data_IF_427095707865
#
_entry.id   IF_427095707865
#
_cell.length_a   1.000
_cell.length_b   1.000
_cell.length_c   1.000
_cell.angle_alpha   90.00
_cell.angle_beta   90.00
_cell.angle_gamma   90.00
#
_symmetry.space_group_name_H-M   'P 1'
#
loop_
_entity.id
_entity.type
_entity.pdbx_description
1 polymer ?
#
# COMPACT_ATOMS: atom_id res chain seq x y z
N UNK A 1 12.00 62.47 21.22
CA UNK A 1 12.57 61.10 20.34
C UNK A 1 12.92 59.77 20.58
N UNK A 2 11.83 58.92 20.06
CA UNK A 2 12.09 57.64 20.54
C UNK A 2 12.53 56.72 19.39
N UNK A 3 13.20 56.15 19.54
CA UNK A 3 14.29 55.40 18.69
C UNK A 3 13.96 53.84 18.77
N UNK A 4 13.08 53.66 17.65
CA UNK A 4 12.73 52.53 17.18
C UNK A 4 13.75 51.52 16.62
N UNK A 5 13.62 50.69 17.73
CA UNK A 5 15.15 49.36 17.13
C UNK A 5 14.43 48.49 16.41
N UNK A 6 14.40 48.70 15.48
CA UNK A 6 14.13 47.74 14.04
C UNK A 6 15.03 46.51 14.20
N UNK A 7 15.23 45.14 14.76
CA UNK A 7 15.84 43.94 14.93
C UNK A 7 15.23 43.59 13.43
N UNK A 8 16.23 43.16 12.94
CA UNK A 8 16.26 42.39 11.92
C UNK A 8 15.81 40.86 11.90
N UNK A 9 14.36 40.85 11.63
CA UNK A 9 14.16 39.35 11.71
C UNK A 9 14.97 38.71 10.91
N UNK A 10 15.76 37.33 11.36
CA UNK A 10 16.66 36.54 10.52
C UNK A 10 15.99 35.36 10.10
N UNK A 11 15.32 35.52 8.90
CA UNK A 11 15.01 34.88 8.11
C UNK A 11 15.76 33.54 8.48
N UNK A 12 15.43 32.73 9.33
CA UNK A 12 16.60 31.37 8.96
C UNK A 12 15.95 30.54 7.45
N UNK A 13 16.38 30.20 6.65
CA UNK A 13 16.40 29.99 5.36
C UNK A 13 16.04 28.63 5.91
N UNK A 14 14.92 28.12 6.01
CA UNK A 14 14.43 26.61 6.13
C UNK A 14 15.36 26.07 5.02
N UNK A 15 15.53 24.71 6.20
CA UNK A 15 16.58 23.57 5.56
C UNK A 15 15.39 22.40 4.80
N UNK A 16 16.13 22.35 3.68
CA UNK A 16 15.40 21.31 3.21
C UNK A 16 15.06 19.82 3.66
N UNK A 17 13.91 19.26 3.77
CA UNK A 17 14.19 17.95 4.67
C UNK A 17 14.17 16.76 3.32
N UNK A 18 14.42 15.61 3.67
CA UNK A 18 14.32 14.18 3.37
C UNK A 18 12.77 13.79 2.62
N UNK A 19 12.20 13.94 1.98
CA UNK A 19 11.19 13.78 1.61
C UNK A 19 10.58 12.15 1.51
N UNK A 20 9.88 11.66 2.51
CA UNK A 20 9.73 10.17 2.87
C UNK A 20 8.81 9.72 1.85
N UNK A 21 8.89 8.40 1.91
CA UNK A 21 7.58 7.83 1.13
C UNK A 21 6.12 8.06 1.30
N UNK A 22 5.47 8.32 1.05
CA UNK A 22 3.84 8.95 1.25
C UNK A 22 3.02 7.57 1.86
N UNK A 23 3.53 6.13 0.92
CA UNK A 23 2.92 5.27 2.08
C UNK A 23 3.56 5.17 3.37
N UNK A 24 4.92 5.45 3.76
CA UNK A 24 5.38 5.32 5.13
C UNK A 24 5.15 6.53 6.43
N UNK A 25 5.30 8.01 5.81
CA UNK A 25 4.82 9.03 6.63
C UNK A 25 3.90 9.90 5.51
N UNK A 26 2.87 9.61 5.28
CA UNK A 26 1.82 11.21 4.95
C UNK A 26 2.01 12.05 5.50
N UNK A 27 2.21 13.64 4.71
CA UNK A 27 2.06 14.66 5.23
C UNK A 27 0.86 15.76 4.95
N UNK A 28 0.51 16.74 5.29
CA UNK A 28 -0.46 17.63 4.50
C UNK A 28 0.41 18.26 3.25
N UNK A 29 -0.81 18.83 2.34
CA UNK A 29 0.04 19.36 1.05
C UNK A 29 0.62 20.92 1.30
N UNK A 30 0.55 21.24 2.16
CA UNK A 30 0.97 22.11 2.48
C UNK A 30 2.61 22.32 2.60
N UNK A 31 2.95 21.14 2.95
CA UNK A 31 4.56 20.55 4.25
C UNK A 31 5.05 20.37 2.27
N UNK A 32 4.15 19.33 1.62
CA UNK A 32 5.03 19.38 0.31
C UNK A 32 4.96 20.28 -0.35
N UNK A 33 4.11 21.36 -0.90
CA UNK A 33 4.20 22.33 -1.73
C UNK A 33 5.63 23.18 -0.72
N UNK A 34 5.86 23.73 0.41
CA UNK A 34 6.70 24.35 1.30
C UNK A 34 8.04 23.56 0.55
N UNK A 35 8.07 22.18 0.52
CA UNK A 35 9.54 21.80 0.61
C UNK A 35 9.61 21.27 -0.92
N UNK A 36 9.02 21.27 -2.02
CA UNK A 36 9.28 21.92 -2.93
C UNK A 36 9.88 23.38 -3.66
N UNK A 37 9.52 23.95 -2.67
CA UNK A 37 9.95 25.50 -3.26
C UNK A 37 11.28 25.63 -2.34
N UNK A 38 11.47 25.00 -1.21
CA UNK A 38 13.43 24.97 -0.47
C UNK A 38 14.26 24.25 -1.55
N UNK A 39 13.32 22.68 -1.71
CA UNK A 39 14.56 22.46 -3.10
C UNK A 39 14.65 22.45 -4.24
N UNK A 40 13.62 23.93 -4.46
CA UNK A 40 14.10 24.64 -5.91
C UNK A 40 15.30 25.41 -5.39
N UNK A 41 14.81 26.27 -4.06
CA UNK A 41 15.81 27.23 -4.21
C UNK A 41 16.90 26.94 -4.23
N UNK A 42 17.65 25.43 -3.69
CA UNK A 42 18.79 24.67 -3.46
C UNK A 42 18.67 24.16 -5.12
N UNK A 43 18.18 23.79 -5.96
CA UNK A 43 18.60 23.69 -7.30
C UNK A 43 19.37 25.24 -8.07
N UNK A 44 18.57 25.77 -7.90
CA UNK A 44 18.50 27.56 -8.26
C UNK A 44 20.73 27.75 -7.68
N UNK A 45 21.11 27.20 -6.41
CA UNK A 45 22.83 27.43 -6.46
C UNK A 45 23.41 26.31 -6.90
N UNK A 46 22.51 25.53 -6.80
CA UNK A 46 23.42 24.42 -7.59
C UNK A 46 22.68 22.93 -8.60
N UNK A 47 22.55 23.34 -10.11
CA UNK A 47 21.66 22.92 -10.46
C UNK A 47 22.40 21.33 -10.98
N UNK A 48 23.43 20.76 -10.21
CA UNK A 48 24.25 19.64 -10.02
C UNK A 48 23.93 18.85 -8.84
N UNK A 49 23.06 18.90 -7.94
CA UNK A 49 22.45 18.56 -6.33
C UNK A 49 21.77 17.61 -6.71
N UNK A 50 22.46 16.30 -7.09
CA UNK A 50 20.98 15.27 -7.41
C UNK A 50 20.14 14.72 -6.25
N UNK A 51 20.64 14.84 -4.49
CA UNK A 51 19.98 14.89 -3.74
C UNK A 51 18.63 16.02 -3.64
N UNK A 52 19.48 17.01 -4.09
CA UNK A 52 17.83 18.00 -4.39
C UNK A 52 17.09 17.88 -5.35
N UNK A 53 17.49 17.41 -6.57
CA UNK A 53 16.27 17.25 -7.81
C UNK A 53 15.83 15.43 -7.35
N UNK A 54 16.08 14.72 -6.62
CA UNK A 54 15.61 13.83 -6.33
C UNK A 54 13.70 14.55 -5.02
N UNK A 55 14.41 15.53 -4.18
CA UNK A 55 13.71 15.59 -3.22
C UNK A 55 12.68 16.51 -3.96
N UNK A 56 12.70 17.85 -4.76
CA UNK A 56 12.02 18.01 -5.23
C UNK A 56 10.97 17.81 -6.42
N UNK A 57 11.55 16.36 -7.34
CA UNK A 57 10.92 15.78 -7.90
C UNK A 57 9.78 15.55 -6.85
N UNK A 58 10.09 14.64 -5.72
CA UNK A 58 9.15 14.01 -4.65
C UNK A 58 8.02 14.76 -4.67
N UNK A 59 8.71 15.69 -3.70
CA UNK A 59 8.05 17.12 -3.34
C UNK A 59 6.66 17.68 -4.49
N UNK A 60 6.93 17.88 -5.21
CA UNK A 60 5.95 17.89 -6.59
C UNK A 60 5.12 16.56 -6.80
N UNK A 61 5.59 15.98 -6.86
CA UNK A 61 4.72 14.14 -6.72
C UNK A 61 3.64 14.13 -5.78
N UNK A 62 4.16 14.27 -4.72
CA UNK A 62 2.98 14.46 -3.44
C UNK A 62 2.01 15.07 -3.59
N UNK A 63 2.52 16.57 -3.82
CA UNK A 63 1.67 17.71 -4.08
C UNK A 63 0.30 17.09 -5.18
N UNK A 64 0.95 16.47 -6.22
CA UNK A 64 -0.13 16.04 -7.46
C UNK A 64 -0.69 14.78 -6.56
N UNK A 65 -0.43 14.52 -6.06
CA UNK A 65 -1.22 12.90 -5.19
C UNK A 65 -2.31 13.77 -4.10
N UNK A 66 -1.96 14.26 -3.12
CA UNK A 66 -2.76 15.08 -1.89
C UNK A 66 -3.80 16.07 -2.72
N UNK A 67 -3.49 16.81 -3.66
CA UNK A 67 -4.18 17.65 -4.51
C UNK A 67 -6.07 17.08 -4.98
N UNK A 68 -6.12 16.14 -4.63
CA UNK A 68 -7.43 15.86 -4.88
C UNK A 68 -8.15 16.59 -6.06
N UNK A 69 -8.36 16.32 -6.86
CA UNK A 69 -9.23 16.68 -8.51
C UNK A 69 -9.15 18.51 -8.84
N UNK A 70 -8.36 19.40 -7.94
CA UNK A 70 -8.16 20.58 -8.21
C UNK A 70 -6.77 21.00 -9.27
N UNK A 71 -5.73 19.67 -9.31
CA UNK A 71 -4.85 19.92 -10.47
C UNK A 71 -4.91 18.71 -11.52
N UNK A 72 -5.82 18.84 -12.33
CA UNK A 72 -6.46 18.21 -13.27
C UNK A 72 -4.95 16.99 -13.82
N UNK A 73 -5.05 15.35 -13.99
CA UNK A 73 -3.88 14.70 -14.37
C UNK A 73 -3.25 15.17 -15.42
N UNK A 74 -3.67 16.21 -16.30
CA UNK A 74 -2.54 16.24 -17.44
C UNK A 74 -1.26 16.95 -16.76
N UNK A 75 -1.78 18.09 -16.21
CA UNK A 75 -0.91 19.27 -15.59
C UNK A 75 0.34 18.71 -14.63
N UNK A 76 -0.16 18.00 -13.64
CA UNK A 76 0.46 17.01 -12.84
C UNK A 76 2.01 16.39 -13.48
N UNK A 77 1.44 15.41 -14.95
CA UNK A 77 2.11 14.93 -15.48
C UNK A 77 3.03 15.79 -16.16
N UNK A 78 2.56 16.73 -16.76
CA UNK A 78 3.79 17.79 -17.44
C UNK A 78 4.63 18.21 -16.62
N UNK A 79 4.47 18.73 -15.34
CA UNK A 79 5.25 19.20 -14.47
C UNK A 79 6.15 18.56 -13.96
N UNK A 80 5.85 17.04 -13.90
CA UNK A 80 6.56 16.04 -13.58
C UNK A 80 7.34 15.84 -14.65
N UNK A 81 7.19 15.48 -15.81
CA UNK A 81 8.02 15.40 -17.24
C UNK A 81 9.09 16.36 -16.97
N UNK A 82 8.93 17.70 -17.08
CA UNK A 82 9.36 19.17 -17.00
C UNK A 82 10.56 18.80 -16.52
N UNK A 83 10.19 18.40 -14.99
CA UNK A 83 11.46 18.15 -13.64
C UNK A 83 12.81 17.04 -14.35
N UNK A 84 12.23 15.51 -15.06
CA UNK A 84 12.60 14.80 -15.64
C UNK A 84 13.66 15.39 -16.77
N UNK A 85 13.29 15.83 -17.94
CA UNK A 85 13.79 16.68 -18.89
C UNK A 85 14.88 17.60 -18.56
N UNK A 86 14.58 18.28 -17.12
CA UNK A 86 15.75 19.20 -16.28
C UNK A 86 16.76 18.23 -16.12
N UNK A 87 16.26 17.26 -15.60
CA UNK A 87 17.41 16.38 -14.83
C UNK A 87 18.05 15.77 -15.48
N UNK A 88 17.73 15.41 -16.83
CA UNK A 88 18.73 14.61 -17.88
C UNK A 88 19.47 15.29 -18.15
N UNK A 89 19.48 17.09 -18.77
CA UNK A 89 20.19 17.73 -19.34
C UNK A 89 21.09 18.06 -17.70
N UNK A 90 20.70 18.14 -16.55
CA UNK A 90 22.10 18.51 -15.43
C UNK A 90 22.48 17.06 -14.79
N UNK A 91 22.41 16.05 -14.86
CA UNK A 91 23.11 14.90 -14.25
C UNK A 91 22.12 13.66 -15.09
N UNK A 92 22.65 13.37 -16.17
CA UNK A 92 22.18 12.20 -16.56
C UNK A 92 22.41 10.60 -16.26
N UNK A 93 23.35 10.69 -15.56
CA UNK A 93 24.53 9.69 -14.96
C UNK A 93 24.41 9.32 -13.77
N UNK A 94 23.45 9.95 -13.02
CA UNK A 94 23.17 10.16 -11.79
C UNK A 94 21.87 8.93 -11.16
N UNK A 95 22.45 8.00 -10.17
CA UNK A 95 21.26 7.17 -9.70
C UNK A 95 19.99 8.35 -10.15
N UNK A 96 19.70 8.98 -9.17
CA UNK A 96 18.32 9.61 -8.94
C UNK A 96 17.66 10.16 -10.26
N UNK A 97 18.00 10.63 -11.50
CA UNK A 97 17.84 10.92 -12.51
C UNK A 97 16.84 9.60 -13.40
N UNK A 98 18.16 8.20 -13.26
CA UNK A 98 17.78 6.79 -13.91
C UNK A 98 16.64 6.66 -12.76
N UNK A 99 16.41 6.65 -11.70
CA UNK A 99 15.47 6.06 -10.73
C UNK A 99 14.29 6.79 -11.24
N UNK A 100 14.43 8.39 -10.89
CA UNK A 100 13.28 9.33 -10.93
C UNK A 100 12.46 8.84 -12.42
N UNK A 101 13.85 8.95 -13.68
CA UNK A 101 12.76 8.58 -15.09
C UNK A 101 11.83 6.83 -15.15
N UNK A 102 12.40 5.93 -14.60
CA UNK A 102 11.71 5.20 -14.14
C UNK A 102 10.36 5.23 -13.53
N UNK A 103 10.08 5.96 -12.32
CA UNK A 103 9.27 6.29 -11.58
C UNK A 103 8.18 7.24 -12.07
N UNK A 104 8.24 8.03 -13.06
CA UNK A 104 8.30 8.85 -13.73
C UNK A 104 7.44 8.24 -15.10
N UNK A 105 7.71 6.81 -15.95
CA UNK A 105 7.04 6.16 -16.49
C UNK A 105 5.65 5.23 -16.20
N UNK A 106 5.14 5.46 -14.79
CA UNK A 106 4.52 4.68 -14.17
C UNK A 106 4.39 2.89 -14.34
N UNK A 107 5.55 3.07 -14.13
CA UNK A 107 5.92 1.02 -14.75
C UNK A 107 5.73 0.60 -16.21
N UNK A 108 5.94 1.53 -17.17
CA UNK A 108 6.63 1.45 -18.14
C UNK A 108 7.17 0.07 -18.39
N UNK A 109 7.39 -0.95 -18.93
CA UNK A 109 8.03 -2.02 -18.93
C UNK A 109 9.51 -1.60 -20.25
N UNK A 110 8.61 -0.76 -21.08
CA UNK A 110 10.04 -0.36 -22.00
C UNK A 110 11.05 0.81 -21.60
N UNK A 111 10.79 1.05 -20.30
CA UNK A 111 11.88 1.71 -19.84
C UNK A 111 12.23 1.10 -18.68
N UNK A 112 12.49 -0.18 -18.43
CA UNK A 112 12.97 -0.85 -17.50
C UNK A 112 14.93 -0.39 -17.33
N UNK A 113 15.16 -0.65 -18.39
CA UNK A 113 16.51 -0.15 -18.42
C UNK A 113 17.32 0.81 -17.26
N UNK A 114 16.10 1.82 -17.32
CA UNK A 114 16.61 3.22 -16.28
C UNK A 114 16.50 2.48 -14.94
N UNK A 115 15.79 1.67 -14.52
CA UNK A 115 15.71 1.36 -13.26
C UNK A 115 16.91 0.18 -13.22
N UNK A 116 17.26 -0.54 -13.99
CA UNK A 116 18.21 -1.45 -13.96
C UNK A 116 20.00 -0.35 -13.99
N UNK A 117 20.19 0.55 -14.57
CA UNK A 117 20.80 1.34 -14.54
C UNK A 117 20.81 2.63 -13.27
N UNK A 118 20.35 2.48 -12.70
CA UNK A 118 20.05 3.36 -11.30
C UNK A 118 20.55 2.06 -10.32
N UNK A 119 19.99 1.04 -10.45
CA UNK A 119 20.59 -0.44 -9.34
C UNK A 119 21.96 -0.33 -10.03
N UNK A 120 23.00 -0.48 -10.86
CA UNK A 120 24.19 -0.57 -11.08
C UNK A 120 24.99 0.73 -10.51
N UNK A 121 24.39 2.03 -10.93
CA UNK A 121 24.65 2.89 -10.35
C UNK A 121 25.21 3.28 -8.08
N UNK A 122 24.10 2.98 -7.65
CA UNK A 122 24.50 2.50 -6.50
C UNK A 122 23.36 1.30 -5.75
N UNK A 123 23.84 0.00 -6.21
CA UNK A 123 22.83 -1.01 -5.72
C UNK A 123 21.79 -1.45 -4.11
N UNK A 124 22.85 -0.52 -3.30
CA UNK A 124 22.92 -0.48 -1.91
C UNK A 124 21.43 0.74 -1.43
N UNK A 125 21.25 1.30 -2.48
CA UNK A 125 19.92 2.10 -1.99
C UNK A 125 18.11 1.43 -2.49
N UNK A 126 18.45 1.38 -1.13
CA UNK A 126 16.63 0.45 -1.45
C UNK A 126 15.56 0.91 -1.72
N UNK A 127 15.41 2.30 -2.00
CA UNK A 127 14.13 2.70 -2.65
C UNK A 127 13.90 2.47 -4.34
N UNK A 128 14.62 1.58 -4.51
CA UNK A 128 14.30 0.84 -5.81
C UNK A 128 13.30 -0.31 -5.85
N UNK A 129 14.01 -0.82 -4.71
CA UNK A 129 13.88 -2.70 -4.05
C UNK A 129 12.13 -2.72 -4.38
N UNK A 130 11.03 -2.15 -4.03
CA UNK A 130 9.78 -1.95 -4.30
C UNK A 130 9.63 -1.71 -5.83
N UNK A 131 10.24 -1.42 -6.73
CA UNK A 131 10.06 -1.16 -7.89
C UNK A 131 10.33 -2.34 -8.46
N UNK A 132 11.77 -2.73 -8.06
CA UNK A 132 11.63 -4.37 -8.98
C UNK A 132 10.77 -5.10 -8.47
N UNK A 133 10.33 -5.24 -7.19
CA UNK A 133 9.15 -6.36 -6.98
C UNK A 133 8.20 -5.86 -8.00
N UNK A 134 7.34 -5.17 -8.39
CA UNK A 134 6.70 -4.32 -8.95
C UNK A 134 6.42 -5.14 -10.54
N UNK A 135 8.45 -4.60 -11.21
CA UNK A 135 8.40 -4.60 -12.17
C UNK A 135 8.71 -6.08 -12.50
N UNK A 136 9.17 -6.95 -11.57
CA UNK A 136 9.26 -8.79 -12.06
C UNK A 136 7.99 -9.24 -11.95
N UNK A 137 7.05 -8.77 -10.83
CA UNK A 137 5.65 -9.03 -10.70
C UNK A 137 4.55 -8.95 -12.10
N UNK A 138 5.14 -7.54 -12.62
CA UNK A 138 4.53 -7.36 -14.43
C UNK A 138 5.06 -8.39 -15.04
N UNK A 139 6.34 -8.81 -15.04
CA UNK A 139 7.02 -9.53 -15.99
C UNK A 139 6.77 -11.05 -15.87
N UNK A 140 6.21 -11.52 -14.80
CA UNK A 140 5.34 -13.26 -13.91
C UNK A 140 7.07 -13.92 -13.81
N UNK A 141 8.05 -13.21 -13.40
CA UNK A 141 9.31 -13.60 -13.07
C UNK A 141 9.08 -13.36 -11.28
N UNK A 142 8.71 -14.56 -11.03
CA UNK A 142 8.45 -14.99 -9.69
C UNK A 142 9.93 -15.00 -8.25
N UNK A 143 10.58 -15.63 -9.11
CA UNK A 143 12.35 -16.01 -8.87
C UNK A 143 12.91 -14.36 -8.58
N UNK A 144 13.20 -13.44 -9.49
CA UNK A 144 13.41 -12.16 -9.31
C UNK A 144 12.81 -11.42 -8.43
N UNK A 145 11.12 -11.72 -8.30
CA UNK A 145 10.79 -10.48 -7.23
C UNK A 145 10.85 -11.18 -6.32
N UNK A 146 11.00 -12.41 -5.92
CA UNK A 146 11.52 -12.46 -4.81
C UNK A 146 12.49 -12.22 -3.96
N UNK A 147 13.70 -12.26 -5.38
CA UNK A 147 14.98 -12.08 -4.78
C UNK A 147 15.48 -10.52 -4.50
N UNK A 148 14.40 -9.49 -5.04
CA UNK A 148 14.55 -8.33 -4.70
C UNK A 148 13.46 -8.48 -3.34
N UNK A 149 12.61 -8.71 -3.08
CA UNK A 149 11.57 -8.81 -1.76
C UNK A 149 12.86 -9.49 -0.61
N UNK A 150 13.50 -10.06 -0.62
CA UNK A 150 14.56 -10.75 0.56
C UNK A 150 15.55 -9.75 0.57
N UNK A 151 15.93 -8.89 -0.48
CA UNK A 151 16.72 -8.03 -0.48
C UNK A 151 16.20 -6.58 0.26
N UNK A 152 15.29 -6.30 -0.13
CA UNK A 152 14.26 -5.16 0.61
C UNK A 152 14.04 -5.46 2.36
N UNK A 153 13.58 -6.44 2.61
CA UNK A 153 13.73 -7.22 3.84
C UNK A 153 14.82 -6.88 4.58
N UNK A 154 15.89 -7.54 4.29
CA UNK A 154 16.88 -7.52 4.51
C UNK A 154 17.60 -5.96 5.08
N UNK A 155 17.06 -4.78 4.32
CA UNK A 155 17.27 -3.43 4.48
C UNK A 155 16.80 -2.95 5.90
N UNK A 156 15.83 -3.79 6.37
CA UNK A 156 15.46 -3.56 7.99
C UNK A 156 14.50 -2.23 8.14
N UNK A 157 13.99 -1.96 6.68
CA UNK A 157 13.04 -0.53 6.74
C UNK A 157 11.68 -1.24 6.06
N UNK A 158 11.40 -2.34 5.87
CA UNK A 158 10.18 -2.81 5.82
C UNK A 158 9.08 -2.80 7.38
N UNK A 159 8.03 -2.17 7.12
CA UNK A 159 7.18 -2.06 8.50
C UNK A 159 6.79 -3.29 9.36
N UNK A 160 7.60 -3.49 10.62
CA UNK A 160 7.06 -4.67 11.15
C UNK A 160 5.70 -4.87 11.17
N UNK A 161 4.74 -3.57 11.83
CA UNK A 161 3.33 -3.50 11.76
C UNK A 161 2.67 -4.18 10.44
N UNK A 162 3.17 -3.81 9.14
CA UNK A 162 2.44 -4.44 7.99
C UNK A 162 2.78 -5.51 7.88
N UNK A 163 3.86 -5.81 8.21
CA UNK A 163 4.44 -7.65 8.52
C UNK A 163 2.95 -8.40 8.84
N UNK A 164 2.98 -8.00 10.52
CA UNK A 164 2.01 -8.82 11.18
C UNK A 164 1.12 -8.42 10.58
N UNK A 165 0.31 -7.72 10.55
CA UNK A 165 -1.27 -6.71 9.27
C UNK A 165 -1.33 -8.11 8.52
N UNK A 166 0.04 -8.26 7.56
CA UNK A 166 -0.39 -8.72 6.33
C UNK A 166 -0.21 -10.62 6.54
N UNK A 167 0.35 -10.84 7.96
CA UNK A 167 0.40 -11.99 8.22
C UNK A 167 -0.66 -12.85 8.49
N UNK A 168 -1.51 -11.59 9.47
CA UNK A 168 -2.97 -11.86 9.88
C UNK A 168 -3.82 -12.28 8.87
N UNK A 169 -3.73 -10.86 7.31
CA UNK A 169 -4.49 -11.50 6.33
C UNK A 169 -4.26 -12.66 5.96
N UNK A 170 -2.62 -13.08 5.72
CA UNK A 170 -2.69 -14.72 5.01
C UNK A 170 -3.20 -16.01 6.01
N UNK A 171 -3.30 -16.04 7.12
CA UNK A 171 -3.82 -16.62 7.87
C UNK A 171 -5.69 -16.75 7.87
N UNK A 172 -5.94 -15.54 7.76
CA UNK A 172 -7.41 -15.86 7.37
C UNK A 172 -8.31 -16.94 6.30
N UNK A 173 -6.73 -17.00 5.46
CA UNK A 173 -7.28 -17.47 3.47
C UNK A 173 -7.42 -19.54 3.63
N UNK A 174 -8.49 -19.96 3.24
CA UNK A 174 -7.71 -21.23 3.28
C UNK A 174 -6.88 -21.53 1.87
N UNK A 175 -6.28 -23.14 1.97
CA UNK A 175 -5.38 -23.68 1.24
C UNK A 175 -5.49 -22.97 -0.42
N UNK A 176 -4.22 -22.68 -0.87
CA UNK A 176 -4.62 -22.61 -2.37
C UNK A 176 -5.63 -20.97 -2.70
N UNK A 177 -5.99 -20.22 -1.74
CA UNK A 177 -6.71 -18.94 -2.42
C UNK A 177 -6.37 -18.25 -3.17
N UNK A 178 -7.40 -17.30 -3.47
CA UNK A 178 -6.84 -16.26 -4.71
C UNK A 178 -6.90 -15.08 -3.60
N UNK A 179 -5.76 -14.38 -3.79
CA UNK A 179 -6.30 -13.04 -2.67
C UNK A 179 -6.39 -11.46 -3.60
N UNK A 180 -7.55 -10.95 -3.48
CA UNK A 180 -7.32 -9.84 -4.10
C UNK A 180 -6.86 -8.41 -3.09
N UNK A 181 -5.68 -7.45 -3.75
CA UNK A 181 -5.49 -6.68 -2.98
C UNK A 181 -5.59 -5.10 -3.89
N UNK A 182 -4.83 -4.35 -3.34
CA UNK A 182 -5.27 -2.92 -4.05
C UNK A 182 -3.93 -2.13 -4.08
N UNK A 183 -3.55 -2.06 -2.80
CA UNK A 183 -2.44 -1.17 -2.50
C UNK A 183 -0.94 -1.19 -2.52
N UNK A 184 0.33 -0.77 -2.10
CA UNK A 184 1.67 -1.30 -1.60
C UNK A 184 1.09 -1.45 -0.51
N UNK A 185 1.15 -1.60 0.60
CA UNK A 185 1.11 -2.01 1.95
C UNK A 185 -0.25 -2.93 2.41
N UNK A 186 -0.59 -3.63 1.34
CA UNK A 186 -1.57 -4.60 1.49
C UNK A 186 -1.46 -5.83 0.31
N UNK A 187 -0.37 -5.50 -0.25
CA UNK A 187 0.76 -6.51 -1.32
C UNK A 187 2.04 -6.77 -1.13
N UNK A 188 2.61 -5.47 -1.26
CA UNK A 188 4.54 -5.73 -0.94
C UNK A 188 4.45 -6.94 0.37
N UNK A 189 4.04 -6.38 1.27
CA UNK A 189 4.39 -7.26 2.74
C UNK A 189 3.87 -8.59 2.43
N UNK A 190 2.76 -8.88 1.67
CA UNK A 190 2.47 -10.31 1.49
C UNK A 190 3.63 -11.49 0.74
N UNK A 191 4.22 -10.56 -0.43
CA UNK A 191 5.25 -10.78 -0.99
C UNK A 191 6.34 -11.34 -0.37
N UNK A 192 6.35 -10.01 0.25
CA UNK A 192 7.75 -10.33 1.30
C UNK A 192 7.43 -11.63 2.63
N UNK A 193 6.63 -12.11 3.15
CA UNK A 193 6.22 -12.91 3.83
C UNK A 193 6.74 -14.20 3.10
N UNK A 194 5.63 -14.23 1.97
CA UNK A 194 5.90 -15.48 0.93
C UNK A 194 7.86 -16.19 1.05
N UNK A 195 8.10 -14.63 0.09
CA UNK A 195 9.80 -14.79 -0.39
C UNK A 195 10.75 -15.06 0.57
N UNK A 196 10.55 -14.66 2.04
CA UNK A 196 11.30 -14.45 2.77
C UNK A 196 11.15 -15.32 3.93
N UNK A 197 10.07 -15.62 4.22
CA UNK A 197 9.42 -16.79 5.49
C UNK A 197 8.91 -17.73 4.90
N UNK A 198 8.67 -18.56 3.42
CA UNK A 198 7.93 -19.67 3.30
C UNK A 198 6.12 -19.29 3.66
N UNK A 199 5.78 -17.95 3.95
CA UNK A 199 4.71 -18.18 4.48
C UNK A 199 3.48 -18.40 3.29
N UNK A 200 2.94 -18.92 3.21
CA UNK A 200 1.50 -18.93 2.49
C UNK A 200 1.77 -19.01 1.21
N UNK A 201 2.96 -19.75 0.54
CA UNK A 201 3.21 -19.19 -0.67
C UNK A 201 2.21 -20.05 -1.86
N UNK A 202 1.40 -21.27 -1.04
CA UNK A 202 0.01 -21.54 -1.97
C UNK A 202 -0.77 -20.62 -2.15
N UNK A 203 -0.98 -19.20 -1.78
CA UNK A 203 -1.89 -17.78 -2.23
C UNK A 203 -1.24 -17.45 -3.22
N UNK A 204 -2.08 -17.00 -4.04
CA UNK A 204 -1.81 -15.90 -5.27
C UNK A 204 -2.86 -15.08 -4.57
N UNK A 205 -1.58 -13.72 -4.64
CA UNK A 205 -2.13 -12.37 -4.47
C UNK A 205 -2.02 -11.94 -6.19
N UNK A 206 -3.04 -10.98 -6.18
CA UNK A 206 -3.57 -10.51 -7.14
C UNK A 206 -3.92 -9.13 -6.77
N UNK A 207 -2.72 -8.19 -7.18
CA UNK A 207 -3.60 -6.53 -6.72
C UNK A 207 -4.09 -5.88 -8.29
N UNK A 208 -5.03 -5.53 -7.63
CA UNK A 208 -6.05 -5.21 -8.66
C UNK A 208 -5.86 -3.15 -9.48
N UNK A 209 -5.09 -2.72 -8.84
CA UNK A 209 -4.35 -1.20 -9.15
C UNK A 209 -3.04 -2.09 -10.38
N UNK A 210 -2.97 -3.24 -10.58
CA UNK A 210 -1.90 -3.24 -11.75
C UNK A 210 -2.67 -3.91 -12.59
N UNK A 211 -3.54 -4.09 -12.56
CA UNK A 211 -4.41 -4.57 -14.12
C UNK A 211 -4.71 -3.84 -15.26
N UNK A 212 -4.04 -2.50 -15.10
CA UNK A 212 -3.72 -1.49 -16.19
C UNK A 212 -2.69 -1.99 -17.20
N UNK A 213 -1.40 -2.83 -16.55
CA UNK A 213 -0.46 -3.69 -17.61
C UNK A 213 -0.84 -4.43 -18.16
N UNK A 214 -0.79 -5.09 -19.82
CA UNK A 214 -1.58 -6.08 -20.35
C UNK A 214 -0.46 -7.41 -20.02
N UNK A 215 0.93 -7.30 -19.98
CA UNK A 215 1.68 -8.21 -19.47
C UNK A 215 1.22 -8.84 -18.56
N UNK A 216 0.86 -8.07 -17.31
CA UNK A 216 0.61 -8.89 -16.20
C UNK A 216 -0.59 -9.11 -16.15
N UNK A 217 -1.58 -8.52 -16.71
CA UNK A 217 -3.14 -9.36 -17.10
C UNK A 217 -2.89 -10.70 -17.84
N UNK A 218 -2.19 -10.71 -19.33
CA UNK A 218 -1.94 -12.00 -20.15
C UNK A 218 -1.04 -13.24 -18.79
N UNK A 219 -0.06 -12.50 -17.77
CA UNK A 219 0.58 -13.58 -17.38
C UNK A 219 -0.44 -14.18 -16.27
N UNK A 220 -1.03 -13.05 -15.70
CA UNK A 220 -2.12 -13.75 -14.24
C UNK A 220 -3.18 -14.53 -15.03
N UNK A 221 -3.70 -14.09 -16.09
CA UNK A 221 -4.21 -14.95 -16.84
C UNK A 221 -3.99 -16.58 -17.40
N UNK A 222 -2.54 -16.17 -17.70
CA UNK A 222 -2.10 -17.82 -17.72
C UNK A 222 -1.94 -18.66 -16.64
N UNK A 223 -1.66 -17.89 -15.35
CA UNK A 223 -1.50 -18.84 -14.24
C UNK A 223 -2.53 -19.41 -13.20
N UNK A 224 -3.67 -18.56 -13.61
CA UNK A 224 -5.03 -18.72 -12.99
C UNK A 224 -5.99 -19.71 -13.96
N UNK A 225 -5.41 -19.64 -14.67
CA UNK A 225 -6.48 -20.44 -16.30
C UNK A 225 -7.70 -19.85 -16.76
N UNK A 226 -7.25 -18.56 -16.40
CA UNK A 226 -8.92 -17.80 -16.95
C UNK A 226 -8.47 -16.82 -17.72
N UNK A 227 -9.28 -16.38 -18.55
CA UNK A 227 -9.63 -15.44 -19.84
C UNK A 227 -10.46 -14.29 -19.06
N UNK A 228 -9.13 -13.17 -19.01
CA UNK A 228 -9.54 -11.90 -18.69
C UNK A 228 -9.98 -10.99 -19.92
N UNK A 229 -10.69 -10.44 -19.82
CA UNK A 229 -11.30 -9.33 -20.92
C UNK A 229 -10.78 -8.38 -21.11
N UNK A 230 -10.35 -8.50 -22.35
CA UNK A 230 -9.32 -7.35 -23.46
C UNK A 230 -9.31 -6.12 -23.01
N UNK A 231 -8.08 -5.91 -22.02
CA UNK A 231 -8.16 -3.81 -21.59
C UNK A 231 -8.27 -3.19 -22.80
N UNK A 232 -7.52 -3.03 -23.83
CA UNK A 232 -7.70 -2.55 -24.70
C UNK A 232 -8.99 -1.70 -25.15
N UNK A 233 -10.58 -2.53 -24.60
CA UNK A 233 -11.54 -2.28 -24.89
C UNK A 233 -12.41 -1.64 -23.71
N UNK A 234 -11.25 -1.33 -22.82
CA UNK A 234 -11.96 -1.27 -21.21
C UNK A 234 -11.11 0.29 -20.89
N UNK A 235 -10.51 0.39 -21.53
CA UNK A 235 -8.93 1.53 -21.28
C UNK A 235 -10.09 3.11 -20.85
N UNK A 236 -11.59 2.90 -21.17
CA UNK A 236 -11.88 4.52 -20.88
C UNK A 236 -12.59 4.66 -19.39
N UNK A 237 -12.38 2.81 -18.85
CA UNK A 237 -12.52 3.05 -17.34
C UNK A 237 -12.04 2.19 -16.54
N UNK A 238 -10.77 2.06 -15.91
CA UNK A 238 -9.99 1.29 -15.02
C UNK A 238 -10.38 0.89 -13.79
N UNK A 239 -11.71 1.08 -13.74
CA UNK A 239 -12.40 1.24 -12.16
C UNK A 239 -13.48 0.08 -12.80
N UNK A 240 -14.08 0.12 -14.13
CA UNK A 240 -15.40 -0.42 -14.63
C UNK A 240 -14.31 -2.21 -14.50
N UNK A 241 -13.11 -1.63 -15.41
CA UNK A 241 -12.24 -2.79 -15.59
C UNK A 241 -11.90 -3.83 -14.27
N UNK A 242 -11.21 -3.42 -13.26
CA UNK A 242 -11.23 -3.49 -12.30
C UNK A 242 -12.15 -4.78 -11.66
N UNK A 243 -13.44 -4.08 -11.59
CA UNK A 243 -14.45 -4.35 -11.23
C UNK A 243 -15.22 -5.63 -11.99
N UNK A 244 -14.89 -5.39 -13.70
CA UNK A 244 -15.45 -6.67 -14.47
C UNK A 244 -14.62 -8.17 -13.60
N UNK A 245 -13.29 -8.06 -13.44
CA UNK A 245 -12.37 -8.67 -13.10
C UNK A 245 -12.95 -9.32 -12.12
N UNK A 246 -13.26 -9.04 -10.94
CA UNK A 246 -13.67 -9.18 -9.47
C UNK A 246 -15.13 -10.06 -9.51
N UNK A 247 -15.56 -9.54 -10.91
CA UNK A 247 -17.30 -10.33 -10.72
C UNK A 247 -16.86 -11.65 -11.70
N UNK A 248 -15.59 -11.65 -12.81
CA UNK A 248 -15.41 -12.50 -13.30
C UNK A 248 -14.69 -14.33 -12.86
N UNK A 249 -13.77 -13.53 -11.54
CA UNK A 249 -12.60 -14.43 -10.84
C UNK A 249 -14.35 -14.95 -9.67
N UNK A 250 -14.41 -14.19 -9.31
CA UNK A 250 -15.63 -14.29 -8.42
C UNK A 250 -16.87 -15.77 -9.06
N UNK A 251 -17.48 -15.48 -10.20
CA UNK A 251 -18.10 -16.37 -11.08
C UNK A 251 -17.62 -17.26 -11.69
N UNK A 252 -16.37 -17.13 -12.28
CA UNK A 252 -15.84 -18.13 -12.47
C UNK A 252 -15.57 -19.44 -11.74
N UNK A 253 -15.49 -20.39 -12.12
CA UNK A 253 -15.86 -22.12 -11.14
C UNK A 253 -14.03 -22.42 -10.98
N UNK A 254 -13.17 -21.43 -11.16
CA UNK A 254 -11.67 -21.51 -10.11
C UNK A 254 -11.92 -22.63 -9.11
N UNK A 255 -10.95 -23.81 -9.33
CA UNK A 255 -11.33 -24.48 -7.98
C UNK A 255 -10.37 -24.11 -6.84
N UNK A 256 -10.39 -22.81 -6.51
CA UNK A 256 -9.77 -22.04 -5.34
C UNK A 256 -10.78 -21.18 -5.31
N UNK A 257 -10.39 -21.01 -3.78
CA UNK A 257 -11.11 -20.09 -2.66
C UNK A 257 -10.63 -18.54 -3.16
N UNK A 258 -11.75 -17.69 -3.52
CA UNK A 258 -11.33 -16.27 -3.35
C UNK A 258 -11.59 -15.43 -2.48
N UNK A 259 -11.09 -14.51 -1.61
CA UNK A 259 -10.77 -13.52 -1.42
C UNK A 259 -10.69 -12.05 -2.02
N UNK A 260 -10.77 -11.02 -0.95
CA UNK A 260 -10.56 -9.64 -1.04
C UNK A 260 -10.39 -9.46 0.43
N UNK A 261 -8.97 -8.63 0.37
CA UNK A 261 -8.48 -7.72 1.32
C UNK A 261 -9.68 -6.77 2.01
N UNK A 262 -9.70 -6.48 3.19
CA UNK A 262 -10.45 -5.58 3.55
C UNK A 262 -10.26 -4.60 2.85
N UNK A 263 -8.92 -4.49 2.77
CA UNK A 263 -8.23 -2.72 2.33
C UNK A 263 -8.57 -2.51 0.31
N UNK A 264 -9.34 -3.99 0.07
CA UNK A 264 -10.41 -3.25 -1.11
C UNK A 264 -11.79 -2.52 -0.82
N UNK A 265 -11.59 -1.03 -1.64
CA UNK A 265 -12.60 -0.65 -1.78
C UNK A 265 -14.03 -0.90 -2.40
N UNK A 266 -14.93 -0.89 -1.76
CA UNK A 266 -16.20 -1.40 -2.26
C UNK A 266 -17.06 -0.88 -3.44
N UNK A 267 -16.39 0.02 -3.71
CA UNK A 267 -16.79 -0.12 -5.35
C UNK A 267 -16.00 -1.03 -6.17
N UNK A 268 -15.25 -1.77 -6.04
CA UNK A 268 -14.85 -2.92 -6.81
C UNK A 268 -15.52 -4.71 -6.38
N UNK A 269 -15.79 -4.33 -5.35
CA UNK A 269 -16.75 -5.56 -4.47
C UNK A 269 -18.02 -5.44 -4.67
N UNK A 270 -18.63 -4.28 -4.78
CA UNK A 270 -20.28 -4.11 -4.73
C UNK A 270 -21.14 -5.20 -5.48
N UNK A 271 -20.89 -5.76 -7.00
CA UNK A 271 -21.53 -6.52 -7.75
C UNK A 271 -21.82 -7.79 -6.95
N UNK A 272 -20.86 -8.24 -5.75
CA UNK A 272 -20.64 -9.84 -5.48
C UNK A 272 -20.86 -9.50 -3.87
N UNK A 273 -21.41 -8.20 -3.40
CA UNK A 273 -21.13 -7.51 -1.64
C UNK A 273 -21.98 -8.84 -0.94
N UNK A 274 -23.21 -9.62 -1.09
CA UNK A 274 -23.93 -10.50 -0.97
C UNK A 274 -23.50 -12.17 -1.00
N UNK A 275 -22.58 -12.01 -1.74
CA UNK A 275 -21.84 -13.32 -1.18
C UNK A 275 -20.51 -13.44 -0.84
N UNK A 276 -20.18 -11.90 -0.18
CA UNK A 276 -19.31 -11.64 0.74
C UNK A 276 -19.01 -12.03 2.05
N UNK A 277 -18.72 -12.91 2.83
CA UNK A 277 -18.76 -13.27 4.11
C UNK A 277 -17.19 -12.66 4.66
N UNK A 278 -17.00 -11.69 5.86
CA UNK A 278 -16.09 -11.68 6.98
C UNK A 278 -15.28 -12.67 7.36
N UNK A 279 -14.21 -13.03 7.35
CA UNK A 279 -13.63 -14.30 7.80
C UNK A 279 -12.47 -13.96 8.91
N UNK A 280 -11.69 -12.64 8.78
CA UNK A 280 -10.75 -12.18 9.40
C UNK A 280 -10.48 -10.63 9.07
N UNK A 281 -9.27 -10.82 8.05
CA UNK A 281 -8.80 -8.80 7.40
C UNK A 281 -8.87 -9.61 6.13
N UNK A 282 -10.26 -10.35 5.79
CA UNK A 282 -10.59 -10.83 4.14
C UNK A 282 -11.84 -11.16 4.23
N UNK A 283 -12.69 -10.50 3.52
CA UNK A 283 -13.94 -11.34 2.92
C UNK A 283 -13.50 -12.66 2.04
N UNK A 284 -14.50 -13.43 2.31
CA UNK A 284 -14.82 -14.73 1.52
C UNK A 284 -15.55 -14.81 0.75
N UNK A 285 -15.13 -14.64 -0.55
CA UNK A 285 -16.40 -15.45 -1.47
C UNK A 285 -16.94 -16.90 -1.58
N UNK A 286 -18.46 -16.75 -1.71
CA UNK A 286 -19.16 -17.70 -1.78
C UNK A 286 -20.92 -17.80 -2.11
N UNK A 287 -20.83 -18.51 -2.82
CA UNK A 287 -22.27 -18.40 -3.29
C UNK A 287 -23.19 -19.24 -2.42
N UNK A 288 -22.33 -20.02 -1.19
CA UNK A 288 -23.22 -21.17 -0.30
C UNK A 288 -23.08 -20.11 0.82
N UNK A 289 -23.96 -19.93 1.73
CA UNK A 289 -24.04 -19.83 3.21
C UNK A 289 -23.27 -20.88 3.70
N UNK A 290 -22.24 -19.63 4.30
CA UNK A 290 -20.97 -20.29 4.94
C UNK A 290 -20.84 -19.86 6.53
N UNK A 291 -20.69 -20.46 7.50
CA UNK A 291 -20.54 -20.40 8.70
C UNK A 291 -19.33 -19.40 9.35
N UNK A 292 -19.69 -18.51 9.08
CA UNK A 292 -18.21 -17.21 8.94
C UNK A 292 -17.89 -17.12 10.31
N UNK A 293 -18.79 -16.54 11.11
CA UNK A 293 -18.37 -16.82 12.44
C UNK A 293 -17.66 -17.49 12.94
N UNK A 294 -17.74 -19.03 12.63
CA UNK A 294 -16.95 -19.71 13.41
C UNK A 294 -15.44 -19.85 12.74
N UNK A 295 -15.11 -19.48 11.34
CA UNK A 295 -14.05 -19.21 10.65
C UNK A 295 -13.48 -18.03 11.10
N UNK A 296 -14.53 -16.83 11.68
CA UNK A 296 -13.94 -15.41 12.33
C UNK A 296 -13.16 -16.02 13.86
N UNK A 297 -13.89 -16.34 14.90
CA UNK A 297 -13.42 -16.95 15.91
C UNK A 297 -11.82 -17.89 15.64
N UNK A 298 -12.25 -18.92 14.60
CA UNK A 298 -10.75 -19.70 14.40
C UNK A 298 -9.73 -18.43 14.21
N UNK A 299 -10.02 -18.03 13.28
CA UNK A 299 -8.64 -17.12 12.55
C UNK A 299 -8.16 -16.31 13.83
N UNK A 300 -9.38 -15.26 14.27
CA UNK A 300 -8.97 -14.50 15.36
C UNK A 300 -8.19 -14.89 16.28
N UNK A 301 -8.82 -15.93 17.04
CA UNK A 301 -8.70 -16.50 18.26
C UNK A 301 -7.23 -17.44 18.14
N UNK A 302 -7.10 -18.46 16.99
CA UNK A 302 -5.98 -19.25 17.15
C UNK A 302 -4.72 -19.04 16.30
N UNK A 303 -5.59 -18.69 15.18
CA UNK A 303 -4.13 -17.88 13.93
C UNK A 303 -3.68 -16.20 14.16
N UNK A 304 -4.33 -15.79 14.45
CA UNK A 304 -3.72 -13.99 14.18
C UNK A 304 -2.83 -13.98 15.33
N UNK A 305 -1.68 -13.22 14.91
CA UNK A 305 -0.39 -12.42 15.90
C UNK A 305 -1.41 -11.35 16.00
N UNK A 306 -2.02 -11.36 17.61
CA UNK A 306 -3.31 -9.83 18.01
C UNK A 306 -1.79 -9.48 18.90
N UNK A 307 -0.46 -9.81 19.47
CA UNK A 307 0.31 -9.34 20.24
C UNK A 307 0.22 -7.91 19.91
N UNK A 308 1.25 -7.43 18.88
CA UNK A 308 1.59 -7.12 18.29
C UNK A 308 0.44 -5.41 18.34
N UNK A 309 -0.70 -5.68 18.68
CA UNK A 309 -1.65 -4.52 18.73
C UNK A 309 -1.85 -4.11 19.89
N UNK A 310 -1.38 -4.75 20.88
CA UNK A 310 -1.20 -4.54 22.40
C UNK A 310 0.01 -4.27 22.96
N UNK A 311 1.10 -4.79 22.61
CA UNK A 311 2.58 -4.08 22.83
C UNK A 311 3.44 -4.42 21.98
N UNK A 312 4.29 -3.38 21.57
CA UNK A 312 5.43 -3.11 20.35
C UNK A 312 6.59 -3.19 21.28
N UNK A 313 7.51 -3.72 21.04
CA UNK A 313 8.94 -3.88 21.18
C UNK A 313 9.83 -3.07 20.05
N UNK A 314 8.87 -2.68 18.94
CA UNK A 314 10.11 -2.00 17.68
C UNK A 314 9.61 -0.70 17.46
N UNK A 315 11.01 0.00 16.69
CA UNK A 315 9.80 1.15 15.90
C UNK A 315 9.60 0.60 14.77
N UNK A 316 8.29 1.38 14.45
CA UNK A 316 8.28 1.11 12.96
C UNK A 316 8.29 2.60 12.12
N UNK A 317 8.79 1.98 11.03
CA UNK A 317 8.99 3.52 10.25
C UNK A 317 7.48 3.69 9.41
N UNK A 318 6.70 3.00 9.50
CA UNK A 318 5.44 3.34 9.10
C UNK A 318 4.11 3.68 10.09
N UNK A 319 4.30 3.97 11.22
CA UNK A 319 4.19 4.20 12.43
C UNK A 319 2.55 5.06 12.18
N UNK A 320 2.39 6.06 11.62
CA UNK A 320 1.10 6.64 11.04
C UNK A 320 0.08 6.11 10.49
N UNK A 321 0.61 4.96 9.11
CA UNK A 321 -0.15 4.85 8.47
C UNK A 321 -0.52 3.18 8.96
N UNK A 322 0.31 2.47 9.64
CA UNK A 322 0.03 1.55 10.35
C UNK A 322 -0.97 1.13 11.42
N UNK A 323 -1.47 2.60 12.44
CA UNK A 323 -2.08 2.53 13.01
C UNK A 323 -3.51 2.82 12.54
N UNK A 324 -3.55 3.11 11.22
CA UNK A 324 -4.85 3.92 10.46
C UNK A 324 -5.25 2.27 9.39
N UNK A 325 -4.31 1.41 9.48
CA UNK A 325 -4.41 0.45 9.08
C UNK A 325 -5.33 -0.52 9.81
N UNK A 326 -4.59 -0.84 10.95
CA UNK A 326 -5.32 -1.48 11.99
C UNK A 326 -6.23 -1.36 12.67
N UNK A 327 -6.73 0.17 12.40
CA UNK A 327 -8.81 -0.14 12.52
C UNK A 327 -9.29 -1.07 12.08
N UNK A 328 -8.95 -1.40 10.77
CA UNK A 328 -9.19 -2.80 10.27
C UNK A 328 -9.86 -3.98 10.49
N UNK A 329 -8.83 -3.83 12.12
CA UNK A 329 -9.47 -4.99 12.90
C UNK A 329 -10.59 -4.83 13.86
N UNK A 330 -10.86 -3.57 13.71
CA UNK A 330 -12.61 -3.11 14.79
C UNK A 330 -13.78 -3.88 13.88
N UNK A 331 -13.80 -4.05 12.83
CA UNK A 331 -14.92 -4.77 11.99
C UNK A 331 -14.91 -6.56 12.35
N UNK A 332 -13.75 -7.24 12.28
CA UNK A 332 -14.03 -8.25 12.74
C UNK A 332 -14.54 -8.35 14.42
N UNK A 333 -13.63 -7.60 15.11
CA UNK A 333 -13.75 -7.52 16.87
C UNK A 333 -14.69 -7.07 17.44
N UNK A 334 -15.65 -6.36 16.58
CA UNK A 334 -17.19 -5.51 17.06
C UNK A 334 -17.51 -6.73 16.69
N UNK A 335 -17.72 -7.95 15.26
CA UNK A 335 -18.78 -9.01 14.74
C UNK A 335 -18.27 -9.94 16.04
N UNK A 336 -17.28 -10.27 16.36
CA UNK A 336 -17.12 -10.95 17.74
C UNK A 336 -17.76 -11.17 18.84
N UNK A 337 -17.18 -9.52 19.87
CA UNK A 337 -18.06 -9.21 20.46
C UNK A 337 -19.88 -9.51 20.71
N UNK A 338 -20.59 -8.77 19.35
CA UNK A 338 -21.69 -8.75 19.44
C UNK A 338 -21.76 -10.39 19.53
N UNK A 339 -21.47 -11.53 18.73
CA UNK A 339 -21.90 -12.66 19.36
C UNK A 339 -21.69 -12.84 20.42
N UNK A 340 -20.58 -13.04 21.46
CA UNK A 340 -20.42 -13.49 22.34
C UNK A 340 -21.16 -12.80 23.49
N UNK A 341 -21.60 -11.58 23.33
CA UNK A 341 -22.61 -10.77 24.11
C UNK A 341 -24.34 -11.24 23.59
N UNK A 342 -24.31 -11.64 22.79
CA UNK A 342 -25.81 -12.62 22.27
C UNK A 342 -26.06 -13.61 23.03
N UNK A 343 -24.92 -14.39 23.32
CA UNK A 343 -24.27 -15.33 23.46
C UNK A 343 -24.46 -15.87 25.14
N UNK A 344 -24.22 -14.59 26.00
CA UNK A 344 -23.71 -14.48 27.32
C UNK A 344 -22.85 -14.73 27.72
N UNK A 345 -21.64 -14.99 27.00
CA UNK A 345 -20.67 -15.06 27.07
C UNK A 345 -19.59 -14.37 28.24
N UNK A 346 -19.64 -13.68 29.34
CA UNK A 346 -19.33 -12.59 29.39
C UNK A 346 -17.68 -12.52 29.68
N UNK A 347 -16.90 -13.60 29.47
CA UNK A 347 -15.71 -13.46 29.72
C UNK A 347 -15.07 -12.89 28.35
N UNK A 348 -15.08 -13.53 27.39
CA UNK A 348 -14.85 -13.11 25.54
C UNK A 348 -15.58 -11.55 25.56
N UNK A 349 -16.52 -11.58 26.24
CA UNK A 349 -17.08 -10.07 25.77
C UNK A 349 -16.68 -8.80 26.27
N UNK A 350 -16.14 -9.49 27.15
CA UNK A 350 -14.89 -8.33 28.24
C UNK A 350 -13.30 -8.20 27.26
N UNK A 351 -13.17 -9.47 27.03
CA UNK A 351 -11.85 -9.52 26.32
C UNK A 351 -11.89 -9.11 25.24
N UNK A 352 -12.65 -8.96 24.08
CA UNK A 352 -13.02 -8.53 23.10
C UNK A 352 -13.30 -6.87 23.19
N UNK A 353 -14.53 -5.89 23.92
CA UNK A 353 -14.68 -5.15 24.58
C UNK A 353 -13.01 -4.66 24.85
N UNK A 354 -12.51 -4.96 25.46
CA UNK A 354 -11.28 -4.48 26.13
C UNK A 354 -9.91 -4.23 24.74
N UNK A 355 -10.21 -5.10 24.21
CA UNK A 355 -8.92 -5.10 22.59
C UNK A 355 -9.60 -3.93 21.48
N UNK A 356 -10.76 -4.39 21.51
CA UNK A 356 -11.61 -2.75 20.82
C UNK A 356 -11.47 -1.96 21.08
N UNK A 357 -11.30 -1.32 22.60
CA UNK A 357 -10.77 -0.14 23.13
C UNK A 357 -9.49 0.23 22.55
N UNK A 358 -8.30 -0.57 22.96
CA UNK A 358 -6.92 -0.27 22.84
C UNK A 358 -6.82 -0.11 21.12
N UNK A 359 -7.46 -1.09 20.58
CA UNK A 359 -7.14 -0.23 18.45
C UNK A 359 -7.69 0.47 18.40
N UNK A 360 -8.77 1.20 18.73
CA UNK A 360 -9.59 2.07 18.53
C UNK A 360 -9.05 3.47 19.29
N UNK A 361 -8.42 3.09 20.50
CA UNK A 361 -7.55 4.79 20.94
C UNK A 361 -6.41 4.73 20.28
N UNK A 362 -5.84 3.63 19.51
CA UNK A 362 -4.45 3.32 19.05
C UNK A 362 -4.65 4.16 17.88
N UNK A 363 -5.59 3.63 16.45
CA UNK A 363 -5.60 4.25 15.40
C UNK A 363 -7.04 5.48 15.23
N UNK A 364 -6.90 5.63 17.09
CA UNK A 364 -8.00 7.20 16.51
C UNK A 364 -9.40 6.91 15.51
N UNK A 365 -9.80 5.68 16.74
CA UNK A 365 -11.35 5.48 16.38
C UNK A 365 -12.25 5.37 17.11
N UNK A 366 -11.76 6.58 18.41
CA UNK A 366 -12.74 6.17 19.42
C UNK A 366 -14.09 6.61 19.34
N UNK A 367 -14.32 7.15 18.41
CA UNK A 367 -15.58 7.62 17.85
C UNK A 367 -16.55 6.90 17.19
N UNK A 368 -15.67 5.89 16.28
CA UNK A 368 -16.28 4.92 15.87
C UNK A 368 -17.18 3.88 16.68
N UNK A 369 -16.24 3.50 17.76
CA UNK A 369 -16.58 2.53 18.36
C UNK A 369 -18.29 2.77 19.70
N UNK A 370 -18.13 4.31 19.33
CA UNK A 370 -19.39 4.87 21.40
C UNK A 370 -20.50 4.18 20.90
N UNK A 371 -20.97 3.84 19.45
CA UNK A 371 -22.16 3.07 19.03
C UNK A 371 -22.28 1.35 19.50
N UNK A 372 -21.31 0.80 19.52
CA UNK A 372 -21.12 -0.70 19.31
C UNK A 372 -21.11 -1.35 20.71
N UNK A 373 -20.13 -0.17 21.81
CA UNK A 373 -19.61 -0.05 23.33
C UNK A 373 -20.20 1.01 24.07
N UNK A 374 -21.37 0.46 24.44
CA UNK A 374 -21.84 1.20 25.75
C UNK A 374 -21.11 0.82 27.04
N UNK A 375 -21.06 1.57 27.89
CA UNK A 375 -20.58 1.19 28.70
C UNK A 375 -21.34 0.50 29.82
#
# INVERSE_FOLDING_TARGET
MLTTCTFPVAVYAQKGEQIQSITKKPMPIEYYQEQADVWKAELNKNNKNANAWFNYYRANRYVGICSNDTIKGPDRFIKLKSIIDDMEKNIPESYEFNYLKWLNSGNDLTQFNYLEKAYKIDPEREESYPDFVSAYEFKMDIEKRNEFAKKWFAKGNVSPGYLYYNYNVLMSLKPNAILLTVGDNDTYPLWILQAQFGIREDVKVLNLSMLYNTEYIMGMSKLLQFEFIDPLKSAENAQLYAKSIVMRIANNQLKRPVYTALTVDEKFTTPVAEELYLVGLAYEYSKDKIDNIALLKKNMEQLFALDYLKVQFYRDNAEMSIKQANANYLVPMITLYDHYKLSNMKNETENWKNLIVLVAKNSGQEAYIKDYIKE
#
